data_IF_548989406742
#
_entry.id   IF_548989406742
#
_cell.length_a   1.000
_cell.length_b   1.000
_cell.length_c   1.000
_cell.angle_alpha   90.00
_cell.angle_beta   90.00
_cell.angle_gamma   90.00
#
_symmetry.space_group_name_H-M   'P 1'
#
loop_
_entity.id
_entity.type
_entity.pdbx_description
1 polymer ?
#
# COMPACT_ATOMS: atom_id res chain seq x y z
N UNK A 1 8.50 13.12 1.72
CA UNK A 1 7.61 11.52 1.98
C UNK A 1 9.97 10.62 1.61
N UNK A 2 9.58 9.61 2.06
CA UNK A 2 10.82 8.80 1.82
C UNK A 2 10.00 7.83 1.15
N UNK A 3 10.47 7.22 -0.10
CA UNK A 3 9.89 6.16 -0.65
C UNK A 3 11.24 5.01 -1.14
N UNK A 4 11.35 3.84 -0.15
CA UNK A 4 11.91 2.84 -0.34
C UNK A 4 11.54 1.94 -1.76
N UNK A 5 12.58 1.46 -2.73
CA UNK A 5 12.31 0.66 -3.47
C UNK A 5 13.56 -0.53 -3.79
N UNK A 6 13.32 -1.75 -3.01
CA UNK A 6 14.52 -2.99 -3.39
C UNK A 6 13.72 -4.33 -3.05
N UNK A 7 12.61 -4.18 -2.09
CA UNK A 7 11.93 -5.84 -2.01
C UNK A 7 10.44 -5.39 -2.29
N UNK A 8 10.38 -7.57 -3.59
CA UNK A 8 9.06 -7.72 -4.17
C UNK A 8 8.02 -7.20 -3.37
N UNK A 9 8.03 -7.56 -2.56
CA UNK A 9 7.06 -7.59 -1.50
C UNK A 9 6.62 -6.11 -0.25
N UNK A 10 5.13 -5.14 -0.15
CA UNK A 10 4.99 -4.53 0.53
C UNK A 10 5.33 -4.59 1.88
N UNK A 11 5.93 -3.33 2.11
CA UNK A 11 6.82 -3.49 3.60
C UNK A 11 6.22 -2.01 4.58
N UNK A 12 6.36 -1.86 5.58
CA UNK A 12 6.27 -1.10 7.01
C UNK A 12 5.32 0.33 5.86
N UNK A 13 4.57 1.03 6.52
CA UNK A 13 4.35 2.26 6.39
C UNK A 13 4.48 2.92 7.90
N UNK A 14 4.77 4.40 8.06
CA UNK A 14 4.66 5.36 8.93
C UNK A 14 5.12 6.48 9.23
N UNK A 15 5.12 7.57 10.04
CA UNK A 15 5.43 8.47 9.82
C UNK A 15 6.93 8.82 11.02
N UNK A 16 7.48 9.31 10.61
CA UNK A 16 8.95 9.56 11.32
C UNK A 16 9.31 11.44 11.21
N UNK A 17 9.07 11.85 12.51
CA UNK A 17 9.58 13.40 12.40
C UNK A 17 8.41 14.08 10.89
N UNK A 18 6.95 13.75 11.31
CA UNK A 18 6.56 14.46 10.82
C UNK A 18 6.42 14.36 8.75
N UNK A 19 7.57 13.24 8.79
CA UNK A 19 7.37 12.82 7.44
C UNK A 19 7.45 11.24 6.87
N UNK A 20 6.49 11.05 5.94
CA UNK A 20 5.65 9.68 5.45
C UNK A 20 6.91 9.28 5.04
N UNK A 21 7.21 7.74 5.53
CA UNK A 21 8.33 6.39 5.09
C UNK A 21 7.27 5.62 4.71
N UNK A 22 7.49 4.78 3.40
CA UNK A 22 7.08 3.60 2.62
C UNK A 22 8.44 3.13 2.29
N UNK A 23 8.77 1.82 3.30
CA UNK A 23 9.76 1.25 2.71
C UNK A 23 9.75 0.16 1.31
N UNK A 24 8.91 0.09 1.04
CA UNK A 24 8.29 -0.90 0.01
C UNK A 24 6.88 -0.75 -0.72
N UNK A 25 6.61 -0.97 -1.59
CA UNK A 25 4.89 -1.20 -2.08
C UNK A 25 5.43 -2.33 -2.89
N UNK A 26 5.83 -3.20 -2.96
CA UNK A 26 6.22 -4.23 -3.51
C UNK A 26 6.33 -3.88 -5.19
N UNK A 27 5.73 -5.50 -6.21
CA UNK A 27 6.10 -4.83 -7.32
C UNK A 27 4.42 -4.56 -7.62
N UNK A 28 4.71 -4.14 -8.88
CA UNK A 28 3.08 -3.59 -9.32
C UNK A 28 3.11 -4.04 -11.05
N UNK A 29 4.09 -4.98 -11.57
CA UNK A 29 3.61 -5.68 -12.88
C UNK A 29 4.13 -7.00 -12.51
N UNK A 30 4.76 -7.61 -12.00
CA UNK A 30 6.05 -8.63 -12.26
C UNK A 30 5.08 -9.77 -10.58
N UNK A 31 4.67 -11.01 -11.24
CA UNK A 31 4.21 -11.96 -10.44
C UNK A 31 4.89 -13.07 -10.18
N UNK A 32 6.10 -13.21 -10.54
CA UNK A 32 7.25 -14.54 -10.43
C UNK A 32 6.55 -15.09 -9.71
N UNK A 33 6.54 -15.38 -8.00
CA UNK A 33 6.22 -16.00 -7.14
C UNK A 33 4.96 -15.41 -6.85
N UNK A 34 4.23 -16.41 -6.08
CA UNK A 34 3.19 -16.10 -5.09
C UNK A 34 2.69 -15.15 -4.39
N UNK A 35 3.94 -15.46 -3.24
CA UNK A 35 4.45 -14.38 -2.08
C UNK A 35 4.36 -12.52 -2.67
N UNK A 36 5.08 -12.60 -4.12
CA UNK A 36 4.80 -11.38 -4.81
C UNK A 36 3.85 -10.74 -5.53
N UNK A 37 2.78 -11.58 -5.68
CA UNK A 37 1.22 -11.22 -6.35
C UNK A 37 0.77 -10.35 -5.16
N UNK A 38 1.12 -10.06 -3.60
CA UNK A 38 0.45 -9.34 -3.05
C UNK A 38 1.19 -8.03 -2.69
N UNK A 39 0.68 -6.52 -2.91
CA UNK A 39 1.23 -5.89 -3.57
C UNK A 39 0.16 -4.51 -3.11
N UNK A 40 0.67 -3.25 -3.10
CA UNK A 40 -0.33 -1.86 -2.59
C UNK A 40 0.24 -0.88 -3.54
N UNK A 41 -0.44 -0.28 -4.16
CA UNK A 41 -0.47 1.20 -4.28
C UNK A 41 -0.85 2.05 -3.21
N UNK A 42 -0.06 3.33 -3.14
CA UNK A 42 -0.15 4.46 -2.36
C UNK A 42 -0.71 5.86 -2.48
N UNK A 43 -2.25 6.28 -2.54
CA UNK A 43 -2.82 6.86 -2.64
C UNK A 43 -2.38 8.29 -1.62
N UNK A 44 -1.40 9.74 -2.14
CA UNK A 44 -0.97 10.73 -1.22
C UNK A 44 -1.95 11.69 -1.91
N UNK A 45 -2.35 12.74 -0.49
CA UNK A 45 -2.43 13.91 -0.92
C UNK A 45 -1.85 14.51 -0.03
N UNK A 46 -0.80 15.58 -1.05
CA UNK A 46 0.17 16.45 -0.59
C UNK A 46 -0.01 17.80 -0.80
N UNK A 47 -0.23 18.75 0.44
CA UNK A 47 -0.22 20.57 1.12
C UNK A 47 0.86 21.34 -0.38
N UNK A 48 1.00 22.15 -0.42
CA UNK A 48 1.39 23.06 -1.16
C UNK A 48 3.29 23.00 -0.38
N UNK A 49 3.30 23.22 0.82
CA UNK A 49 4.53 22.86 1.53
C UNK A 49 4.79 21.57 1.79
N UNK A 50 4.20 20.55 1.27
CA UNK A 50 5.11 19.36 1.02
C UNK A 50 4.74 18.06 2.26
N UNK A 51 3.83 19.02 3.27
CA UNK A 51 2.92 18.05 4.31
C UNK A 51 1.94 17.06 3.37
N UNK A 52 2.47 16.02 4.20
CA UNK A 52 0.90 14.95 3.79
C UNK A 52 -0.20 14.94 4.56
N UNK A 53 -1.40 15.52 3.79
CA UNK A 53 -2.30 15.38 4.37
C UNK A 53 -3.30 14.05 4.28
N UNK A 54 -3.48 13.50 3.26
CA UNK A 54 -3.90 12.39 3.53
C UNK A 54 -3.55 11.05 3.06
N UNK A 55 -3.22 9.62 3.23
CA UNK A 55 -2.70 8.79 2.57
C UNK A 55 -3.91 7.49 2.52
N UNK A 56 -3.97 7.11 1.34
CA UNK A 56 -4.84 5.58 1.17
C UNK A 56 -3.84 4.49 0.89
N UNK A 57 -4.13 3.55 1.57
CA UNK A 57 -3.50 2.21 1.13
C UNK A 57 -4.40 1.52 0.10
N UNK A 58 -3.74 0.97 -1.02
CA UNK A 58 -4.74 0.10 -1.69
C UNK A 58 -4.51 -1.14 -2.13
N UNK A 59 -4.66 -1.91 -1.14
CA UNK A 59 -4.62 -3.50 -2.03
C UNK A 59 -4.35 -4.26 -3.36
N UNK A 60 -3.00 -4.33 -3.89
CA UNK A 60 -3.34 -4.75 -5.08
C UNK A 60 -2.54 -6.61 -5.01
N UNK A 61 -3.58 -6.80 -6.07
CA UNK A 61 -3.16 -8.68 -6.65
C UNK A 61 -2.85 -8.17 -7.55
N UNK A 62 -1.40 -8.95 -8.07
CA UNK A 62 -0.75 -9.37 -9.53
C UNK A 62 -1.49 -10.84 -9.97
N UNK A 63 -2.23 -10.78 -11.15
CA UNK A 63 -2.38 -12.20 -11.94
C UNK A 63 -2.23 -11.89 -13.29
N UNK A 64 -1.09 -12.80 -13.45
CA UNK A 64 -0.41 -12.91 -15.00
C UNK A 64 0.08 -11.58 -15.21
N UNK A 65 0.81 -11.38 -14.60
CA UNK A 65 1.43 -9.71 -14.87
C UNK A 65 0.54 -8.70 -14.45
N UNK A 66 -0.56 -8.82 -14.32
CA UNK A 66 -1.69 -7.67 -14.64
C UNK A 66 -2.20 -7.27 -13.21
N UNK A 67 -1.78 -5.93 -12.76
CA UNK A 67 -1.97 -5.41 -11.66
C UNK A 67 -3.83 -5.51 -11.17
N UNK A 68 -4.10 -5.87 -10.23
CA UNK A 68 -5.65 -5.44 -9.89
C UNK A 68 -6.05 -5.66 -8.44
N UNK A 69 -7.48 -4.86 -8.31
CA UNK A 69 -7.81 -4.89 -6.82
C UNK A 69 -7.31 -5.93 -6.15
N UNK A 70 -7.21 -6.20 -4.56
CA UNK A 70 -7.69 -7.10 -4.36
C UNK A 70 -8.98 -7.52 -3.60
N UNK A 71 -9.07 -8.13 -3.56
CA UNK A 71 -10.34 -9.01 -3.32
C UNK A 71 -10.85 -9.89 -2.05
N UNK A 72 -11.81 -10.39 -2.05
CA UNK A 72 -11.91 -11.24 -0.62
C UNK A 72 -11.19 -11.10 0.24
N UNK A 73 -10.50 -12.84 0.43
CA UNK A 73 -9.61 -13.34 1.39
C UNK A 73 -8.41 -12.77 0.79
N UNK A 74 -7.84 -12.69 -0.43
CA UNK A 74 -6.34 -11.96 -0.82
C UNK A 74 -6.24 -10.21 -0.43
N UNK A 75 -7.73 -9.76 -0.32
CA UNK A 75 -7.77 -8.46 0.45
C UNK A 75 -7.41 -8.34 1.94
N UNK A 76 -8.47 -9.20 2.64
CA UNK A 76 -8.13 -9.14 4.16
C UNK A 76 -6.47 -9.54 4.78
N UNK A 77 -5.94 -10.54 4.11
CA UNK A 77 -4.87 -10.87 4.25
C UNK A 77 -3.73 -9.62 3.97
N UNK A 78 -4.09 -9.00 3.21
CA UNK A 78 -2.87 -7.76 2.90
C UNK A 78 -3.49 -6.48 3.60
N UNK A 79 -4.45 -6.64 3.77
CA UNK A 79 -5.15 -5.76 4.88
C UNK A 79 -4.61 -5.54 6.27
N UNK A 80 -4.51 -7.06 6.88
CA UNK A 80 -4.12 -7.61 7.82
C UNK A 80 -2.25 -7.69 8.33
N UNK A 81 -1.90 -8.05 7.28
CA UNK A 81 -0.11 -7.71 7.30
C UNK A 81 -0.01 -6.64 7.12
N UNK A 82 -0.83 -5.25 6.43
CA UNK A 82 -0.30 -3.94 6.71
C UNK A 82 -0.64 -3.39 7.92
N UNK A 83 -1.31 -3.68 8.25
CA UNK A 83 -1.40 -2.53 9.31
C UNK A 83 -1.03 -3.33 10.73
N UNK A 84 -0.21 -5.04 10.49
CA UNK A 84 1.08 -5.49 11.83
C UNK A 84 1.93 -4.49 11.08
N UNK A 85 2.97 -4.49 10.05
CA UNK A 85 3.76 -4.12 9.83
C UNK A 85 4.15 -2.95 9.41
N UNK A 86 3.02 -2.15 10.24
CA UNK A 86 3.27 -0.55 9.71
C UNK A 86 3.01 0.08 11.16
N UNK A 87 3.43 1.55 11.34
CA UNK A 87 3.65 1.78 12.66
C UNK A 87 2.75 2.61 13.26
N UNK A 88 1.93 3.05 12.05
CA UNK A 88 1.01 4.15 12.10
C UNK A 88 -0.49 4.06 11.56
N UNK A 89 -1.67 4.10 12.19
CA UNK A 89 -2.53 3.52 11.58
C UNK A 89 -2.98 3.75 10.16
N UNK A 90 -3.50 3.13 9.38
CA UNK A 90 -3.65 3.16 8.35
C UNK A 90 -5.17 3.41 7.54
N UNK A 91 -5.41 4.15 6.77
CA UNK A 91 -6.43 3.98 5.94
C UNK A 91 -6.73 3.40 4.73
N UNK A 92 -7.34 2.56 4.04
CA UNK A 92 -7.24 1.80 2.98
C UNK A 92 -8.76 1.84 2.21
N UNK A 93 -8.21 2.03 0.81
CA UNK A 93 -9.29 2.86 -0.33
C UNK A 93 -9.83 1.43 -0.15
N UNK A 94 -11.50 1.97 -0.26
CA UNK A 94 -12.51 0.51 -0.78
C UNK A 94 -13.65 1.19 -1.95
N UNK A 95 -13.60 0.38 -2.96
CA UNK A 95 -14.25 0.95 -4.12
C UNK A 95 -15.89 0.98 -3.88
N UNK A 96 -15.83 -0.03 -2.80
CA UNK A 96 -17.78 -0.07 -2.77
C UNK A 96 -18.47 1.34 -1.96
N UNK A 97 -17.40 2.22 -1.85
CA UNK A 97 -18.01 3.49 -0.92
C UNK A 97 -17.18 4.60 -1.75
N UNK A 98 -16.73 4.93 -2.63
CA UNK A 98 -16.49 5.75 -3.37
C UNK A 98 -15.21 6.34 -3.16
N UNK A 99 -14.52 5.03 -2.89
CA UNK A 99 -12.85 5.64 -1.95
C UNK A 99 -12.58 5.99 -0.29
N UNK A 100 -13.36 6.02 0.76
CA UNK A 100 -13.41 6.59 1.93
C UNK A 100 -14.06 5.79 3.21
N UNK A 101 -12.62 5.02 3.47
CA UNK A 101 -13.33 4.59 4.97
C UNK A 101 -11.54 5.05 5.53
#
# INVERSE_FOLDING_TARGET
IVLGHHPHTPQGIGFYKGKLIAYSLGNFVFDQKESWRHSICLWLEVSKNGSVLQTKVIPIYIHQCQPQLSKGLAREQMVTKMKRISWTPLTFWDATNGGER
#
